data_IF_271518811026
#
_entry.id   IF_271518811026
#
_cell.length_a   1.000
_cell.length_b   1.000
_cell.length_c   1.000
_cell.angle_alpha   90.00
_cell.angle_beta   90.00
_cell.angle_gamma   90.00
#
_symmetry.space_group_name_H-M   'P 1'
#
loop_
_entity.id
_entity.type
_entity.pdbx_description
1 polymer ?
#
# COMPACT_ATOMS: atom_id res chain seq x y z
N UNK A 1 2.07 9.52 -18.08
CA UNK A 1 0.83 9.69 -19.01
C UNK A 1 0.11 10.79 -18.41
N UNK A 2 0.12 12.39 -19.75
CA UNK A 2 -0.20 13.45 -18.50
C UNK A 2 -2.15 13.18 -18.45
N UNK A 3 -2.73 13.01 -17.05
CA UNK A 3 -4.22 12.81 -16.63
C UNK A 3 -5.01 13.71 -17.52
N UNK A 4 -4.41 14.95 -18.08
CA UNK A 4 -5.16 15.64 -18.93
C UNK A 4 -5.86 14.87 -20.71
N UNK A 5 -4.91 13.83 -20.71
CA UNK A 5 -5.15 13.18 -22.18
C UNK A 5 -5.85 11.57 -21.69
N UNK A 6 -6.63 11.27 -20.62
CA UNK A 6 -7.03 10.12 -20.19
C UNK A 6 -7.93 10.32 -21.00
N UNK A 7 -8.79 9.44 -21.65
CA UNK A 7 -9.75 9.57 -22.18
C UNK A 7 -11.25 9.45 -21.85
N UNK A 8 -10.97 8.50 -20.57
CA UNK A 8 -12.28 8.80 -19.29
C UNK A 8 -12.54 9.56 -18.41
N UNK A 9 -11.61 10.45 -18.14
CA UNK A 9 -11.72 11.85 -17.87
C UNK A 9 -13.25 12.44 -18.06
N UNK A 10 -14.43 13.18 -17.22
CA UNK A 10 -15.14 13.71 -18.18
C UNK A 10 -14.48 15.55 -17.75
N UNK A 11 -14.53 16.42 -18.16
CA UNK A 11 -14.09 17.81 -17.69
C UNK A 11 -15.02 18.37 -16.95
N UNK A 12 -16.52 18.07 -17.07
CA UNK A 12 -17.67 18.29 -16.39
C UNK A 12 -17.92 17.80 -15.03
N UNK A 13 -17.97 18.60 -13.47
CA UNK A 13 -18.36 18.07 -12.34
C UNK A 13 -20.29 18.45 -11.80
N UNK A 14 -21.04 18.24 -12.66
CA UNK A 14 -22.47 18.35 -11.98
C UNK A 14 -22.36 16.87 -11.47
N UNK A 15 -22.87 17.23 -10.20
CA UNK A 15 -23.61 15.43 -9.01
C UNK A 15 -22.35 14.31 -9.60
N UNK A 16 -20.92 14.42 -8.44
CA UNK A 16 -20.06 13.71 -8.88
C UNK A 16 -19.99 12.26 -8.81
N UNK A 17 -21.11 11.83 -7.53
CA UNK A 17 -20.92 10.77 -7.20
C UNK A 17 -21.47 9.54 -8.75
N UNK A 18 -23.01 10.09 -8.45
CA UNK A 18 -23.39 9.72 -9.46
C UNK A 18 -23.23 9.84 -10.99
N UNK A 19 -22.29 10.39 -11.39
CA UNK A 19 -21.49 10.78 -12.40
C UNK A 19 -20.04 10.01 -12.61
N UNK A 20 -19.40 9.36 -11.53
CA UNK A 20 -18.70 8.59 -11.08
C UNK A 20 -19.43 6.82 -11.95
N UNK A 21 -19.96 6.43 -11.40
CA UNK A 21 -20.66 5.30 -11.55
C UNK A 21 -20.87 5.47 -12.77
N UNK A 22 -21.29 6.16 -13.57
CA UNK A 22 -21.78 5.71 -15.10
C UNK A 22 -20.96 6.32 -16.09
N UNK A 23 -19.45 6.93 -15.60
CA UNK A 23 -17.68 7.02 -16.13
C UNK A 23 -17.54 5.78 -15.81
N UNK A 24 -17.35 5.19 -14.76
CA UNK A 24 -16.91 3.94 -14.63
C UNK A 24 -17.67 2.66 -15.16
N UNK A 25 -19.07 3.03 -15.45
CA UNK A 25 -19.77 1.81 -16.21
C UNK A 25 -19.00 1.54 -17.93
N UNK A 26 -19.39 3.01 -17.90
CA UNK A 26 -18.86 3.16 -19.68
C UNK A 26 -17.61 3.23 -19.96
N UNK A 27 -16.60 3.21 -18.86
CA UNK A 27 -15.29 3.37 -19.11
C UNK A 27 -15.25 1.37 -19.21
N UNK A 28 -15.66 0.61 -18.21
CA UNK A 28 -15.49 -0.34 -18.38
C UNK A 28 -16.08 -1.19 -19.31
N UNK A 29 -17.36 -1.01 -20.41
CA UNK A 29 -17.93 -1.12 -21.31
C UNK A 29 -17.09 -1.15 -22.50
N UNK A 30 -16.61 0.33 -22.50
CA UNK A 30 -15.74 0.37 -24.09
C UNK A 30 -14.18 -0.31 -23.88
N UNK A 31 -13.52 -1.06 -22.79
CA UNK A 31 -12.77 -1.85 -22.54
C UNK A 31 -13.05 -3.24 -22.93
N UNK A 32 -14.07 -3.67 -22.22
CA UNK A 32 -14.89 -5.08 -22.77
C UNK A 32 -15.23 -5.21 -24.50
N UNK A 33 -15.52 -3.85 -24.78
CA UNK A 33 -15.38 -3.75 -26.57
C UNK A 33 -14.41 -3.73 -27.38
N UNK A 34 -13.11 -2.78 -26.73
CA UNK A 34 -11.95 -2.43 -27.64
C UNK A 34 -10.68 -3.39 -27.21
N UNK A 35 -11.03 -4.25 -26.27
CA UNK A 35 -10.07 -5.45 -25.64
C UNK A 35 -10.42 -6.56 -25.50
N UNK A 36 -10.45 -7.07 -26.49
CA UNK A 36 -10.61 -8.84 -26.69
C UNK A 36 -10.01 -9.66 -26.07
N UNK A 37 -8.52 -9.49 -25.40
CA UNK A 37 -7.96 -10.20 -24.59
C UNK A 37 -8.95 -10.27 -23.09
N UNK A 38 -9.10 -9.04 -22.92
CA UNK A 38 -9.54 -8.45 -21.47
C UNK A 38 -10.96 -9.22 -21.86
N UNK A 39 -11.83 -8.74 -22.75
CA UNK A 39 -12.90 -9.25 -22.48
C UNK A 39 -12.85 -10.95 -22.50
N UNK A 40 -12.60 -11.72 -23.03
CA UNK A 40 -12.06 -12.74 -22.80
C UNK A 40 -12.04 -13.57 -21.58
N UNK A 41 -10.71 -12.81 -21.08
CA UNK A 41 -10.37 -12.87 -19.38
C UNK A 41 -11.54 -12.71 -18.87
N UNK A 42 -12.47 -11.78 -19.19
CA UNK A 42 -13.69 -11.22 -17.90
C UNK A 42 -14.68 -12.77 -18.42
N UNK A 43 -14.92 -13.17 -19.54
CA UNK A 43 -15.52 -14.03 -19.43
C UNK A 43 -15.68 -15.56 -19.16
N UNK A 44 -14.40 -15.73 -18.60
CA UNK A 44 -13.75 -16.67 -18.98
C UNK A 44 -13.66 -17.02 -17.04
N UNK A 45 -13.74 -15.78 -16.27
CA UNK A 45 -13.97 -15.43 -14.85
C UNK A 45 -15.42 -15.29 -14.59
N UNK A 46 -16.35 -15.06 -15.35
CA UNK A 46 -17.78 -15.03 -14.96
C UNK A 46 -18.64 -16.13 -15.46
N UNK A 47 -18.07 -16.60 -16.37
CA UNK A 47 -19.29 -17.91 -16.88
C UNK A 47 -18.72 -19.03 -16.33
N UNK A 48 -19.48 -20.13 -15.90
CA UNK A 48 -19.46 -21.92 -15.78
C UNK A 48 -18.59 -21.94 -17.37
N UNK A 49 -17.52 -23.09 -17.15
CA UNK A 49 -16.99 -23.60 -17.76
C UNK A 49 -17.19 -24.15 -19.23
N UNK A 50 -18.95 -24.50 -19.50
CA UNK A 50 -19.76 -25.45 -20.19
C UNK A 50 -20.61 -23.61 -21.26
N UNK A 51 -21.00 -22.69 -20.23
CA UNK A 51 -21.62 -21.47 -21.15
C UNK A 51 -20.24 -21.00 -21.77
N UNK A 52 -19.03 -20.86 -21.24
CA UNK A 52 -17.68 -20.07 -21.85
C UNK A 52 -17.47 -20.87 -23.15
N UNK A 53 -17.48 -22.46 -23.07
CA UNK A 53 -16.70 -23.15 -24.28
C UNK A 53 -18.35 -22.95 -25.00
N UNK A 54 -19.74 -23.04 -25.20
CA UNK A 54 -20.70 -22.88 -25.82
C UNK A 54 -20.50 -21.71 -27.01
N UNK A 55 -19.76 -21.05 -26.73
CA UNK A 55 -19.78 -19.26 -27.10
C UNK A 55 -18.77 -19.21 -28.24
N UNK A 56 -17.90 -20.26 -28.39
CA UNK A 56 -16.89 -20.55 -29.17
C UNK A 56 -16.66 -21.82 -29.75
N UNK A 57 -17.75 -22.84 -29.42
CA UNK A 57 -17.10 -23.89 -30.59
C UNK A 57 -17.71 -24.03 -31.86
N UNK A 58 -18.52 -23.15 -32.25
CA UNK A 58 -18.71 -23.50 -33.23
C UNK A 58 -17.91 -22.77 -34.58
N UNK A 59 -17.26 -23.62 -35.59
CA UNK A 59 -16.57 -23.03 -36.69
C UNK A 59 -17.28 -22.07 -37.69
N UNK A 60 -18.31 -21.99 -37.92
CA UNK A 60 -19.24 -22.05 -38.98
C UNK A 60 -19.78 -20.10 -38.70
N UNK A 61 -19.65 -19.64 -37.13
CA UNK A 61 -19.57 -18.57 -36.96
C UNK A 61 -20.30 -17.39 -37.34
N UNK A 62 -21.52 -17.33 -36.72
CA UNK A 62 -21.88 -15.99 -36.34
C UNK A 62 -22.18 -15.66 -35.00
N UNK A 63 -21.31 -15.58 -34.14
CA UNK A 63 -21.33 -15.36 -32.41
C UNK A 63 -21.60 -13.94 -32.60
N UNK A 64 -22.69 -13.14 -32.36
CA UNK A 64 -22.93 -12.07 -32.13
C UNK A 64 -23.20 -11.36 -30.76
N UNK A 65 -21.92 -10.82 -30.23
CA UNK A 65 -21.74 -10.42 -28.78
C UNK A 65 -22.45 -8.62 -28.98
N UNK A 66 -23.32 -8.26 -28.14
CA UNK A 66 -23.98 -6.98 -28.05
C UNK A 66 -23.39 -6.62 -26.45
N UNK A 67 -22.59 -5.35 -26.10
CA UNK A 67 -22.44 -4.62 -25.10
C UNK A 67 -23.42 -3.28 -25.07
N UNK A 68 -24.42 -2.91 -24.06
CA UNK A 68 -25.26 -1.57 -23.94
C UNK A 68 -25.21 -1.48 -22.47
N UNK A 69 -25.22 0.11 -22.26
CA UNK A 69 -25.33 0.49 -21.05
C UNK A 69 -26.60 1.01 -20.70
N UNK A 70 -26.81 1.24 -19.70
CA UNK A 70 -28.45 1.82 -19.27
C UNK A 70 -29.26 1.17 -20.37
N UNK A 71 -29.39 -0.31 -20.05
CA UNK A 71 -30.25 -0.76 -20.48
C UNK A 71 -31.93 -1.33 -19.98
N UNK A 72 -32.98 -1.36 -20.66
CA UNK A 72 -33.73 -2.21 -19.21
C UNK A 72 -34.14 -3.30 -19.68
N UNK A 73 -34.15 -4.17 -18.35
CA UNK A 73 -34.06 -5.39 -18.72
C UNK A 73 -35.61 -6.21 -19.00
N UNK A 74 -36.74 -5.82 -19.59
CA UNK A 74 -37.85 -6.05 -20.25
C UNK A 74 -37.62 -5.65 -21.60
N UNK A 75 -36.67 -5.32 -22.14
CA UNK A 75 -36.35 -4.64 -23.61
C UNK A 75 -35.13 -5.88 -24.05
N UNK A 76 -34.82 -7.04 -23.19
CA UNK A 76 -34.05 -7.93 -23.55
C UNK A 76 -34.11 -8.86 -24.94
N UNK A 77 -33.51 -9.08 -25.70
CA UNK A 77 -33.81 -10.12 -26.51
C UNK A 77 -34.05 -11.55 -25.82
N UNK A 78 -34.50 -12.32 -26.65
CA UNK A 78 -34.24 -13.69 -26.20
C UNK A 78 -32.58 -14.58 -25.53
N UNK A 79 -32.91 -14.94 -24.04
CA UNK A 79 -31.93 -15.93 -23.63
C UNK A 79 -32.39 -16.77 -22.83
N UNK A 80 -31.43 -17.88 -23.18
CA UNK A 80 -31.96 -18.82 -21.93
C UNK A 80 -31.43 -19.34 -20.82
N UNK A 81 -30.00 -18.00 -20.25
CA UNK A 81 -29.34 -18.20 -18.95
C UNK A 81 -28.80 -17.08 -18.59
N UNK A 82 -28.85 -16.31 -18.00
CA UNK A 82 -28.46 -14.77 -16.98
C UNK A 82 -27.48 -15.00 -15.94
N UNK A 83 -26.49 -14.47 -16.17
CA UNK A 83 -25.55 -14.12 -15.02
C UNK A 83 -25.88 -12.91 -14.94
N UNK A 84 -25.89 -12.59 -13.23
CA UNK A 84 -26.14 -11.42 -12.70
C UNK A 84 -25.03 -11.06 -11.95
N UNK A 85 -24.02 -10.03 -12.27
CA UNK A 85 -23.08 -9.71 -11.67
C UNK A 85 -22.75 -8.17 -11.49
N UNK A 86 -22.25 -8.48 -9.76
CA UNK A 86 -21.91 -7.53 -8.43
C UNK A 86 -20.53 -6.67 -9.37
N UNK A 87 -20.52 -5.51 -9.36
CA UNK A 87 -18.72 -4.77 -9.26
C UNK A 87 -19.06 -3.60 -8.32
N UNK A 88 -18.64 -4.16 -6.94
CA UNK A 88 -18.52 -3.37 -6.22
C UNK A 88 -17.13 -3.32 -5.31
N UNK A 89 -17.01 -2.21 -4.39
CA UNK A 89 -16.45 -2.67 -3.09
C UNK A 89 -16.07 -3.52 -2.42
N UNK A 90 -17.07 -4.37 -2.41
CA UNK A 90 -17.41 -5.47 -1.39
C UNK A 90 -17.87 -6.47 -1.91
N UNK A 91 -17.25 -7.65 -0.94
CA UNK A 91 -17.79 -9.19 -1.90
C UNK A 91 -19.65 -9.81 -1.67
N UNK A 92 -20.27 -9.48 -3.28
CA UNK A 92 -21.45 -10.06 -3.05
C UNK A 92 -21.29 -11.72 -2.28
N UNK A 93 -22.85 -11.84 -1.55
CA UNK A 93 -23.07 -12.65 -0.75
C UNK A 93 -24.08 -13.58 -2.16
N UNK A 94 -23.61 -14.56 -2.85
CA UNK A 94 -24.27 -14.96 -4.02
C UNK A 94 -25.78 -15.76 -3.18
N UNK A 95 -25.20 -16.49 -1.78
CA UNK A 95 -27.04 -17.17 -0.93
C UNK A 95 -27.70 -15.81 -0.70
N UNK A 96 -26.81 -14.66 -0.11
CA UNK A 96 -27.59 -13.76 -0.22
C UNK A 96 -28.94 -13.28 -0.95
N UNK A 97 -28.26 -13.47 -2.41
CA UNK A 97 -28.81 -12.98 -3.47
C UNK A 97 -30.08 -13.99 -4.15
N UNK A 98 -29.61 -15.43 -3.93
CA UNK A 98 -30.88 -16.13 -3.99
C UNK A 98 -31.92 -15.95 -3.35
N UNK A 99 -31.83 -15.48 -1.95
CA UNK A 99 -32.76 -15.56 -0.92
C UNK A 99 -33.57 -14.05 -0.64
N UNK A 100 -33.44 -13.48 -1.93
CA UNK A 100 -33.66 -11.74 -1.64
C UNK A 100 -35.54 -11.96 -2.42
N UNK A 101 -36.30 -11.36 -1.63
CA UNK A 101 -37.64 -11.31 -1.89
C UNK A 101 -38.10 -10.75 -3.33
N UNK A 102 -38.65 -11.15 -3.89
CA UNK A 102 -39.09 -10.46 -5.09
C UNK A 102 -40.00 -9.40 -4.92
N UNK A 103 -39.58 -8.69 -5.55
CA UNK A 103 -40.47 -6.91 -5.75
C UNK A 103 -41.64 -7.06 -6.39
N UNK A 104 -42.69 -6.44 -5.90
CA UNK A 104 -44.21 -6.39 -7.19
C UNK A 104 -43.96 -4.71 -7.59
N UNK A 105 -42.98 -4.00 -6.61
CA UNK A 105 -42.66 -2.47 -7.43
C UNK A 105 -42.70 -2.24 -8.91
N UNK A 106 -43.85 -1.71 -9.76
CA UNK A 106 -43.56 -0.96 -11.13
C UNK A 106 -42.58 -0.03 -11.13
N UNK A 107 -41.48 -0.26 -10.69
CA UNK A 107 -40.45 0.34 -11.66
C UNK A 107 -39.74 -0.12 -12.30
N UNK A 108 -39.19 0.76 -13.26
CA UNK A 108 -38.28 0.34 -14.54
C UNK A 108 -37.24 -0.32 -14.02
N UNK A 109 -36.67 -1.20 -14.16
CA UNK A 109 -35.54 -2.38 -13.99
C UNK A 109 -34.56 -1.81 -14.89
N UNK A 110 -33.57 -0.64 -15.16
CA UNK A 110 -32.36 -0.33 -16.02
C UNK A 110 -31.06 -1.33 -15.17
N UNK A 111 -30.37 -1.73 -15.75
CA UNK A 111 -28.87 -1.83 -15.67
C UNK A 111 -27.88 -1.15 -15.97
N UNK A 112 -27.01 -1.02 -15.41
CA UNK A 112 -25.71 -0.35 -15.58
C UNK A 112 -24.91 -1.17 -16.77
N UNK A 113 -24.67 -2.15 -16.77
CA UNK A 113 -24.14 -2.48 -18.13
C UNK A 113 -24.82 -4.26 -18.48
N UNK A 114 -24.82 -4.57 -19.96
CA UNK A 114 -25.64 -5.26 -20.40
C UNK A 114 -24.45 -6.13 -21.50
N UNK A 115 -24.65 -7.36 -21.52
CA UNK A 115 -23.84 -8.01 -22.33
C UNK A 115 -24.89 -8.92 -23.04
N UNK A 116 -25.25 -9.46 -24.14
CA UNK A 116 -25.87 -10.02 -24.60
C UNK A 116 -24.66 -11.26 -25.47
N UNK A 117 -24.71 -12.65 -25.86
CA UNK A 117 -24.20 -13.55 -26.21
C UNK A 117 -24.85 -14.46 -26.43
N UNK A 118 -25.31 -14.86 -27.87
CA UNK A 118 -26.16 -16.15 -28.37
C UNK A 118 -27.38 -16.40 -27.13
N UNK A 119 -27.43 -16.93 -26.28
CA UNK A 119 -28.98 -17.50 -25.37
C UNK A 119 -28.35 -17.09 -24.27
N UNK A 120 -27.35 -16.09 -24.22
CA UNK A 120 -26.51 -16.12 -22.41
C UNK A 120 -27.07 -14.78 -22.16
N UNK A 121 -27.56 -14.08 -21.69
CA UNK A 121 -27.36 -12.59 -20.83
C UNK A 121 -26.79 -12.25 -19.86
N UNK A 122 -25.60 -11.47 -19.27
CA UNK A 122 -24.79 -10.88 -18.58
C UNK A 122 -25.67 -9.49 -18.22
N UNK A 123 -26.23 -9.31 -16.90
CA UNK A 123 -26.48 -8.32 -16.40
C UNK A 123 -25.44 -7.61 -15.33
N UNK A 124 -24.84 -6.49 -15.35
CA UNK A 124 -24.04 -6.01 -14.39
C UNK A 124 -24.50 -4.58 -13.78
N UNK A 125 -24.35 -4.84 -12.46
CA UNK A 125 -24.88 -3.66 -11.79
C UNK A 125 -23.32 -3.18 -11.19
N UNK A 126 -22.79 -1.92 -10.99
CA UNK A 126 -22.09 -1.40 -10.95
C UNK A 126 -21.84 -0.32 -9.30
N UNK A 127 -20.99 -0.51 -8.58
CA UNK A 127 -21.44 0.53 -8.02
C UNK A 127 -19.57 1.65 -7.45
N UNK A 128 -20.02 2.77 -7.28
CA UNK A 128 -18.43 3.57 -7.45
C UNK A 128 -17.32 3.33 -5.68
N UNK A 129 -18.16 2.50 -4.75
CA UNK A 129 -17.99 2.36 -3.24
C UNK A 129 -18.34 1.11 -2.90
N UNK A 130 -18.33 1.10 -1.44
CA UNK A 130 -19.02 -0.42 -0.56
C UNK A 130 -20.26 -0.81 -0.83
N UNK A 131 -21.19 0.14 -1.37
CA UNK A 131 -22.78 -0.29 -1.75
C UNK A 131 -23.43 -1.20 -1.83
N UNK A 132 -23.86 -1.75 -1.20
CA UNK A 132 -24.48 -3.32 -1.48
C UNK A 132 -25.59 -3.27 -2.43
N UNK A 133 -25.33 -3.64 -3.39
CA UNK A 133 -26.05 -3.66 -4.44
C UNK A 133 -27.65 -4.70 -5.18
N UNK A 134 -26.87 -5.95 -4.34
CA UNK A 134 -27.38 -7.66 -4.15
C UNK A 134 -29.07 -7.16 -4.51
N UNK A 135 -30.09 -6.59 -3.68
CA UNK A 135 -31.30 -6.36 -3.98
C UNK A 135 -31.54 -6.27 -5.37
N UNK A 136 -31.04 -4.93 -5.86
CA UNK A 136 -30.86 -3.80 -7.05
C UNK A 136 -30.78 -5.69 -7.83
N UNK A 137 -29.77 -6.10 -8.75
CA UNK A 137 -29.54 -6.52 -8.83
C UNK A 137 -30.45 -8.04 -9.11
N UNK A 138 -30.66 -8.42 -8.04
CA UNK A 138 -31.76 -9.88 -7.27
C UNK A 138 -32.83 -8.90 -8.81
N UNK A 139 -33.60 -8.04 -8.66
CA UNK A 139 -35.04 -7.76 -8.97
C UNK A 139 -34.72 -7.53 -10.44
N UNK A 140 -33.85 -6.87 -10.92
CA UNK A 140 -33.21 -6.71 -12.28
C UNK A 140 -33.55 -8.48 -12.68
N UNK A 141 -32.80 -9.06 -11.91
CA UNK A 141 -32.83 -10.56 -12.78
C UNK A 141 -34.34 -11.41 -12.63
N UNK A 142 -35.15 -10.80 -11.73
CA UNK A 142 -36.44 -11.35 -11.43
C UNK A 142 -36.94 -10.96 -13.21
N UNK A 143 -36.99 -9.83 -12.98
CA UNK A 143 -37.53 -9.23 -13.98
C UNK A 143 -37.44 -9.70 -15.04
N UNK A 144 -35.81 -9.63 -15.90
CA UNK A 144 -35.43 -10.37 -16.96
C UNK A 144 -35.93 -11.50 -17.49
N UNK A 145 -35.94 -12.78 -16.19
CA UNK A 145 -36.13 -14.02 -16.62
C UNK A 145 -37.87 -14.19 -17.03
N UNK A 146 -38.57 -13.10 -16.40
CA UNK A 146 -40.54 -13.31 -16.20
C UNK A 146 -40.36 -12.48 -18.11
N UNK A 147 -39.48 -11.79 -18.33
CA UNK A 147 -39.71 -11.50 -19.66
C UNK A 147 -39.08 -12.21 -20.80
N UNK A 148 -38.51 -13.10 -20.84
CA UNK A 148 -37.84 -14.40 -21.34
C UNK A 148 -38.45 -15.69 -20.76
N UNK A 149 -39.35 -15.81 -19.87
CA UNK A 149 -39.62 -16.84 -19.77
C UNK A 149 -38.87 -17.99 -19.26
N UNK A 150 -37.98 -17.73 -18.32
CA UNK A 150 -36.98 -18.90 -18.16
C UNK A 150 -37.42 -18.87 -16.61
N UNK A 151 -36.91 -20.20 -15.80
CA UNK A 151 -36.91 -20.51 -14.61
C UNK A 151 -35.45 -19.63 -13.76
N UNK A 152 -35.62 -19.18 -12.38
CA UNK A 152 -34.68 -18.99 -11.48
C UNK A 152 -33.45 -19.94 -11.63
N UNK A 153 -33.69 -20.83 -11.61
CA UNK A 153 -32.53 -21.86 -11.63
C UNK A 153 -31.11 -21.88 -13.16
N UNK A 154 -31.52 -20.87 -14.18
CA UNK A 154 -31.10 -20.29 -14.99
C UNK A 154 -30.15 -19.10 -14.54
N UNK A 155 -30.63 -18.49 -13.44
CA UNK A 155 -30.02 -17.30 -12.93
C UNK A 155 -28.52 -17.80 -11.94
N UNK A 156 -27.35 -17.34 -12.87
CA UNK A 156 -25.78 -17.19 -11.88
C UNK A 156 -25.64 -15.75 -11.68
N UNK A 157 -25.58 -16.07 -9.74
CA UNK A 157 -24.96 -14.85 -9.76
C UNK A 157 -23.46 -15.09 -9.15
N UNK A 158 -22.56 -13.97 -9.76
CA UNK A 158 -21.23 -13.86 -9.60
C UNK A 158 -20.88 -12.31 -8.78
N UNK A 159 -20.25 -12.56 -8.19
CA UNK A 159 -19.29 -11.34 -7.25
C UNK A 159 -18.41 -11.28 -8.09
N UNK A 160 -17.90 -10.17 -8.98
CA UNK A 160 -16.76 -9.32 -9.72
C UNK A 160 -16.62 -8.42 -9.66
N UNK A 161 -15.92 -8.20 -8.05
CA UNK A 161 -15.41 -6.76 -7.06
C UNK A 161 -14.88 -6.29 -8.09
N UNK A 162 -14.51 -4.98 -7.76
CA UNK A 162 -13.59 -3.90 -8.17
C UNK A 162 -12.03 -5.00 -8.08
N UNK A 163 -11.73 -5.74 -6.50
CA UNK A 163 -10.20 -5.82 -6.59
C UNK A 163 -9.93 -7.28 -7.72
N UNK A 164 -11.35 -7.90 -8.29
CA UNK A 164 -10.85 -9.13 -9.01
C UNK A 164 -10.99 -8.82 -10.51
N UNK A 165 -12.05 -7.78 -10.76
CA UNK A 165 -11.90 -7.08 -12.75
C UNK A 165 -10.43 -6.37 -12.18
N UNK A 166 -10.18 -5.44 -11.67
CA UNK A 166 -8.54 -4.97 -11.46
C UNK A 166 -7.70 -5.94 -11.47
N UNK A 167 -7.37 -6.62 -10.44
CA UNK A 167 -6.94 -8.05 -11.05
C UNK A 167 -6.64 -8.49 -12.41
N UNK A 168 -7.22 -8.93 -13.38
CA UNK A 168 -7.70 -9.49 -14.36
C UNK A 168 -6.97 -8.00 -15.85
N UNK A 169 -7.34 -6.89 -15.14
CA UNK A 169 -7.35 -5.64 -16.11
C UNK A 169 -5.63 -5.39 -16.03
N UNK A 170 -4.95 -5.33 -15.10
CA UNK A 170 -3.74 -5.42 -14.50
C UNK A 170 -2.61 -6.64 -15.33
N UNK A 171 -3.08 -7.88 -15.44
CA UNK A 171 -2.42 -9.30 -15.82
C UNK A 171 -2.55 -8.83 -17.23
N UNK A 172 -3.69 -8.34 -17.86
CA UNK A 172 -4.18 -8.18 -18.90
C UNK A 172 -3.16 -7.43 -19.76
N UNK A 173 -3.03 -5.91 -19.13
CA UNK A 173 -2.02 -5.15 -19.42
C UNK A 173 -0.62 -5.65 -19.58
N UNK A 174 -0.31 -6.42 -18.47
CA UNK A 174 0.88 -6.60 -19.01
C UNK A 174 1.65 -7.68 -19.65
N UNK A 175 0.19 -8.22 -19.80
CA UNK A 175 0.45 -9.51 -21.00
C UNK A 175 0.69 -8.71 -22.41
N UNK A 176 -0.59 -7.71 -22.64
CA UNK A 176 -0.43 -7.10 -23.71
C UNK A 176 0.81 -6.25 -24.18
N UNK A 177 1.57 -5.72 -23.16
CA UNK A 177 2.62 -4.97 -23.06
C UNK A 177 3.89 -5.78 -23.57
N UNK A 178 3.91 -7.25 -22.75
CA UNK A 178 5.01 -7.86 -23.00
C UNK A 178 4.78 -8.75 -24.51
N UNK A 179 3.30 -8.89 -25.02
CA UNK A 179 3.49 -9.29 -26.33
C UNK A 179 4.17 -7.77 -27.42
N UNK A 180 4.11 -6.67 -27.05
CA UNK A 180 4.34 -5.63 -27.69
C UNK A 180 2.86 -4.88 -28.07
N UNK A 181 1.77 -5.81 -27.74
CA UNK A 181 0.33 -4.98 -28.22
C UNK A 181 0.15 -4.00 -27.00
N UNK A 182 -0.13 -2.56 -27.18
CA UNK A 182 -0.06 -1.42 -26.19
C UNK A 182 -1.62 -1.20 -26.77
N UNK A 183 -2.60 -1.51 -25.48
CA UNK A 183 -4.03 -1.15 -25.82
C UNK A 183 -4.12 0.15 -25.00
N UNK A 184 -4.52 1.07 -25.96
CA UNK A 184 -4.55 2.93 -24.67
C UNK A 184 -5.82 2.26 -23.87
N UNK A 185 -7.13 1.63 -24.29
CA UNK A 185 -8.06 1.97 -23.51
C UNK A 185 -8.08 0.99 -22.53
N UNK A 186 -7.47 -0.34 -22.03
CA UNK A 186 -7.46 -0.64 -20.85
C UNK A 186 -5.97 0.31 -19.94
N UNK A 187 -5.29 0.65 -20.45
CA UNK A 187 -4.18 1.62 -20.09
C UNK A 187 -4.75 2.63 -19.23
N UNK A 188 -5.51 3.13 -20.00
CA UNK A 188 -6.55 4.44 -19.16
C UNK A 188 -7.46 3.94 -18.59
N UNK A 189 -8.09 3.21 -18.35
CA UNK A 189 -9.20 2.40 -17.71
C UNK A 189 -8.01 2.22 -16.22
N UNK A 190 -6.75 1.72 -16.27
CA UNK A 190 -6.22 1.57 -15.31
C UNK A 190 -5.98 2.67 -14.54
N UNK A 191 -5.17 3.35 -15.21
CA UNK A 191 -4.90 4.90 -14.41
C UNK A 191 -6.15 5.65 -14.04
N UNK A 192 -7.79 5.44 -14.91
CA UNK A 192 -8.53 6.68 -14.50
C UNK A 192 -9.13 5.45 -12.85
N UNK A 193 -9.28 4.09 -12.83
CA UNK A 193 -9.36 3.49 -11.95
C UNK A 193 -8.07 4.04 -10.42
N UNK A 194 -7.05 3.90 -10.51
CA UNK A 194 -6.21 4.78 -9.66
C UNK A 194 -6.18 5.58 -9.19
N UNK A 195 -6.68 6.93 -9.79
CA UNK A 195 -6.74 8.35 -9.42
C UNK A 195 -8.27 8.22 -8.83
N UNK A 196 -8.97 7.70 -9.09
CA UNK A 196 -10.35 7.46 -8.00
C UNK A 196 -10.32 6.43 -6.90
N UNK A 197 -9.66 5.40 -7.14
CA UNK A 197 -9.82 4.59 -6.25
C UNK A 197 -8.36 3.58 -6.17
N UNK A 198 -6.83 3.94 -6.15
CA UNK A 198 -6.00 2.91 -5.64
C UNK A 198 -6.43 1.83 -4.91
N UNK A 199 -6.97 1.40 -3.85
CA UNK A 199 -7.26 -0.03 -2.85
C UNK A 199 -7.50 -0.71 -3.64
N UNK A 200 -8.21 -0.69 -4.97
CA UNK A 200 -9.02 -1.57 -6.31
C UNK A 200 -7.79 -1.98 -6.78
N UNK A 201 -6.74 -1.55 -7.22
CA UNK A 201 -5.16 -2.31 -7.86
C UNK A 201 -4.90 -3.24 -6.87
N UNK A 202 -4.07 -4.37 -7.91
CA UNK A 202 -3.67 -5.55 -7.31
C UNK A 202 -1.92 -4.66 -6.79
N UNK A 203 -1.72 -5.36 -5.57
CA UNK A 203 -0.59 -5.11 -4.79
C UNK A 203 0.40 -6.12 -5.26
N UNK A 204 1.18 -5.60 -5.92
CA UNK A 204 2.46 -7.12 -6.58
C UNK A 204 3.22 -7.57 -5.43
N UNK A 205 3.00 -8.34 -5.04
CA UNK A 205 4.31 -9.38 -4.61
C UNK A 205 5.72 -9.08 -4.34
N UNK A 206 6.14 -9.19 -3.71
CA UNK A 206 7.88 -9.00 -3.76
C UNK A 206 8.61 -9.53 -4.86
N UNK A 207 7.90 -11.38 -5.13
CA UNK A 207 8.92 -12.24 -5.81
C UNK A 207 8.63 -12.01 -7.58
N UNK A 208 7.22 -11.22 -7.73
CA UNK A 208 7.06 -10.34 -9.05
C UNK A 208 8.01 -9.22 -9.42
N UNK A 209 8.62 -8.60 -8.15
CA UNK A 209 8.93 -6.69 -8.98
C UNK A 209 10.81 -7.47 -9.00
N UNK A 210 11.15 -6.56 -9.66
CA UNK A 210 12.36 -6.45 -9.92
C UNK A 210 13.40 -5.80 -8.92
N UNK A 211 14.28 -6.37 -8.09
CA UNK A 211 15.07 -5.94 -7.37
C UNK A 211 16.30 -4.68 -7.68
N UNK A 212 15.37 -3.76 -7.25
CA UNK A 212 15.95 -2.26 -7.55
C UNK A 212 15.49 -1.39 -7.15
N UNK A 213 15.92 0.08 -6.80
CA UNK A 213 14.93 0.86 -5.95
C UNK A 213 14.25 1.73 -7.01
N UNK A 214 14.67 1.53 -8.76
CA UNK A 214 13.04 2.12 -9.30
C UNK A 214 12.26 1.24 -9.24
N UNK A 215 11.41 0.53 -7.77
CA UNK A 215 10.44 -0.36 -7.50
C UNK A 215 10.35 0.23 -6.54
N UNK A 216 10.72 1.91 -5.51
CA UNK A 216 10.46 1.80 -4.59
C UNK A 216 8.94 1.45 -3.87
N UNK A 217 8.25 3.19 -4.80
CA UNK A 217 6.71 2.31 -4.43
C UNK A 217 6.06 1.75 -4.56
N UNK A 218 6.37 0.50 -5.64
CA UNK A 218 5.92 -0.15 -5.45
C UNK A 218 6.08 -1.30 -4.26
N UNK A 219 7.07 -1.45 -3.66
CA UNK A 219 7.79 -1.89 -2.22
C UNK A 219 7.07 -1.14 -0.89
N UNK A 220 6.32 0.10 -1.08
CA UNK A 220 6.11 0.75 0.02
C UNK A 220 4.65 0.28 -0.11
N UNK A 221 3.97 0.21 -1.26
CA UNK A 221 2.58 -0.19 -1.38
C UNK A 221 2.09 -1.33 -0.86
N UNK A 222 3.37 -2.42 -0.68
CA UNK A 222 3.44 -3.92 -0.35
C UNK A 222 3.81 -4.16 1.00
N UNK A 223 4.58 -3.11 1.72
CA UNK A 223 4.39 -3.06 3.40
C UNK A 223 3.56 -2.48 3.85
N UNK A 224 2.82 -1.40 3.20
CA UNK A 224 1.54 -0.61 3.80
C UNK A 224 0.49 -1.73 3.68
N UNK A 225 0.37 -2.41 2.44
CA UNK A 225 -0.49 -3.88 3.04
C UNK A 225 -0.18 -4.51 3.96
N UNK A 226 0.55 -5.00 3.96
CA UNK A 226 0.93 -5.96 5.22
C UNK A 226 0.70 -4.79 6.38
N UNK A 227 0.69 -3.80 6.61
CA UNK A 227 0.98 -3.01 8.25
C UNK A 227 -0.58 -3.11 8.21
N UNK A 228 -1.33 -2.62 7.17
CA UNK A 228 -2.58 -2.66 7.50
C UNK A 228 -3.41 -3.70 7.85
N UNK A 229 -3.16 -5.10 7.37
CA UNK A 229 -3.21 -6.24 7.85
C UNK A 229 -3.18 -6.79 9.16
N UNK A 230 -2.30 -5.50 9.86
CA UNK A 230 -1.88 -5.91 11.14
C UNK A 230 -2.46 -4.81 12.06
N UNK A 231 -2.91 -3.95 11.83
CA UNK A 231 -3.34 -2.40 11.97
C UNK A 231 -4.60 -2.97 13.59
N UNK A 232 -5.42 -3.51 13.40
CA UNK A 232 -6.41 -4.45 14.80
C UNK A 232 -5.72 -4.72 15.72
N UNK A 233 -4.27 -5.23 16.08
CA UNK A 233 -3.58 -5.47 16.84
C UNK A 233 -2.07 -4.74 17.40
N UNK A 234 -2.10 -3.88 15.96
CA UNK A 234 -0.72 -3.17 16.45
C UNK A 234 -1.09 -1.71 16.04
N UNK A 235 -0.63 -0.70 16.28
CA UNK A 235 -0.53 0.88 16.25
C UNK A 235 0.47 1.14 15.12
N UNK A 236 -0.27 1.76 13.68
CA UNK A 236 0.57 1.79 12.49
C UNK A 236 0.71 3.47 12.72
N UNK A 237 1.69 3.99 11.97
CA UNK A 237 2.09 5.45 11.95
C UNK A 237 1.17 5.86 10.99
N UNK A 238 0.55 7.08 10.86
CA UNK A 238 -0.83 7.57 10.32
C UNK A 238 -0.38 8.46 9.99
N UNK A 239 1.19 9.10 9.56
CA UNK A 239 1.31 10.49 9.32
C UNK A 239 2.28 10.69 8.47
N UNK A 240 2.15 12.04 7.61
CA UNK A 240 3.35 12.10 6.19
C UNK A 240 4.48 11.62 5.60
N UNK A 241 3.12 10.17 5.37
CA UNK A 241 4.30 9.18 4.40
C UNK A 241 5.13 8.65 4.76
N UNK A 242 5.12 8.14 6.16
CA UNK A 242 5.67 7.35 6.86
C UNK A 242 5.43 6.37 7.29
N UNK A 243 5.74 5.38 6.97
CA UNK A 243 5.10 3.91 7.43
C UNK A 243 6.63 3.28 8.03
N UNK A 244 5.49 2.49 8.90
CA UNK A 244 6.12 1.52 10.24
C UNK A 244 5.06 1.63 11.26
N UNK A 245 5.77 1.20 12.36
CA UNK A 245 5.24 0.81 13.67
C UNK A 245 4.93 2.06 14.95
N UNK A 246 4.02 2.13 15.68
CA UNK A 246 4.19 3.16 16.84
C UNK A 246 4.81 2.19 17.71
N UNK A 247 5.49 2.60 19.38
CA UNK A 247 6.26 1.79 20.28
C UNK A 247 5.72 2.84 21.65
N UNK A 248 5.52 2.14 21.72
CA UNK A 248 4.89 2.69 23.65
C UNK A 248 5.99 2.18 25.24
N UNK A 249 7.51 2.45 24.25
CA UNK A 249 8.89 2.06 25.24
C UNK A 249 9.59 3.89 25.93
N UNK A 250 9.21 3.78 26.93
CA UNK A 250 9.73 4.64 27.21
C UNK A 250 10.85 5.62 26.73
N UNK A 251 11.54 4.96 25.99
CA UNK A 251 12.79 5.36 25.67
C UNK A 251 12.65 4.83 23.57
N UNK A 252 12.32 4.57 23.18
CA UNK A 252 12.07 4.84 21.97
C UNK A 252 10.53 4.87 21.60
N UNK A 253 9.96 5.62 20.35
CA UNK A 253 8.73 5.63 19.87
C UNK A 253 8.04 5.21 18.56
N UNK A 254 9.08 4.22 17.85
CA UNK A 254 8.79 4.16 16.50
C UNK A 254 9.83 3.54 16.17
N UNK A 255 9.18 2.37 15.04
CA UNK A 255 9.93 1.59 13.85
C UNK A 255 10.05 2.49 12.61
N UNK A 256 10.70 3.06 11.72
CA UNK A 256 10.36 3.52 10.74
C UNK A 256 11.05 2.48 9.44
N UNK A 257 10.24 2.06 8.04
CA UNK A 257 10.72 1.71 7.34
C UNK A 257 11.34 2.67 6.53
N UNK A 258 11.73 1.84 5.67
CA UNK A 258 12.68 3.20 4.47
C UNK A 258 13.01 1.71 3.32
N UNK A 259 13.20 2.10 2.05
CA UNK A 259 13.60 1.15 1.15
C UNK A 259 14.86 2.16 0.31
N UNK A 260 16.11 1.90 0.42
CA UNK A 260 16.95 2.45 -0.39
C UNK A 260 17.70 1.58 -0.59
N UNK A 261 18.76 1.90 -1.48
CA UNK A 261 20.31 1.07 -2.06
C UNK A 261 20.66 0.28 -0.91
N UNK A 262 21.21 -0.84 -1.28
CA UNK A 262 21.92 -1.86 -0.37
C UNK A 262 23.39 -1.58 -0.97
N UNK A 263 23.35 -2.33 -1.95
CA UNK A 263 24.00 -1.67 -3.08
C UNK A 263 24.17 -1.51 -3.88
N UNK A 264 24.57 -1.28 -5.61
CA UNK A 264 25.08 -0.23 -6.36
C UNK A 264 23.79 -1.02 -7.68
N UNK A 265 23.00 -1.92 -7.18
CA UNK A 265 22.14 -2.62 -8.12
C UNK A 265 20.96 -3.29 -7.28
N UNK A 266 21.21 -3.74 -6.01
CA UNK A 266 20.11 -4.39 -5.53
C UNK A 266 19.72 -3.18 -3.98
N UNK A 267 18.22 -3.05 -3.83
CA UNK A 267 17.50 -2.38 -2.51
C UNK A 267 17.15 -3.77 -1.55
N UNK A 268 16.94 -2.66 -0.29
CA UNK A 268 16.94 -3.17 0.74
C UNK A 268 15.81 -2.43 1.74
N UNK A 269 15.17 -2.83 2.45
CA UNK A 269 14.51 -2.54 3.41
C UNK A 269 14.79 -2.21 4.94
N UNK A 270 14.91 -1.10 5.45
CA UNK A 270 15.64 -0.82 6.37
C UNK A 270 14.50 -0.51 7.60
N UNK A 271 14.62 -1.26 8.79
CA UNK A 271 13.98 -1.06 9.93
C UNK A 271 14.92 0.11 10.94
N UNK A 272 14.86 1.22 10.89
CA UNK A 272 15.27 2.39 12.06
C UNK A 272 14.51 2.63 12.56
N UNK A 273 15.13 2.71 13.95
CA UNK A 273 14.68 3.21 15.44
C UNK A 273 15.85 4.03 15.92
N UNK A 274 15.21 4.95 16.98
CA UNK A 274 16.24 5.71 17.51
C UNK A 274 16.09 5.76 19.43
N UNK A 275 16.35 5.07 20.05
CA UNK A 275 16.30 4.84 21.24
C UNK A 275 17.22 6.37 21.56
N UNK A 276 16.41 6.99 22.50
CA UNK A 276 17.10 8.04 23.29
C UNK A 276 16.85 8.99 22.44
N UNK A 277 15.54 9.33 21.41
CA UNK A 277 15.76 10.31 20.41
C UNK A 277 15.00 11.60 20.63
N UNK A 278 14.71 11.76 22.21
CA UNK A 278 14.84 12.92 22.96
C UNK A 278 15.31 12.77 24.69
N UNK A 279 15.42 14.14 24.75
CA UNK A 279 15.89 14.17 26.13
C UNK A 279 15.34 13.05 27.09
N UNK A 280 13.68 13.23 27.05
CA UNK A 280 13.07 12.21 28.18
C UNK A 280 13.24 10.75 27.92
N UNK A 281 13.35 10.15 26.55
CA UNK A 281 13.93 8.83 26.08
C UNK A 281 15.06 8.46 26.42
N UNK A 282 16.28 9.55 26.28
CA UNK A 282 17.74 9.24 26.74
C UNK A 282 17.49 8.81 28.43
N UNK A 283 16.81 9.72 29.33
CA UNK A 283 16.92 9.40 30.49
C UNK A 283 16.43 7.80 30.94
N UNK A 284 15.38 7.63 29.94
CA UNK A 284 14.47 6.02 30.19
C UNK A 284 15.34 4.95 29.67
N UNK A 285 15.91 5.62 28.87
CA UNK A 285 17.54 4.55 27.96
C UNK A 285 18.26 4.06 28.92
N UNK A 286 18.55 4.86 29.48
CA UNK A 286 19.99 4.68 30.62
C UNK A 286 19.06 4.02 31.86
N UNK A 287 18.18 4.11 32.00
CA UNK A 287 17.41 3.56 33.02
C UNK A 287 17.08 1.88 32.99
N UNK A 288 16.75 1.43 31.46
CA UNK A 288 16.08 0.73 31.24
C UNK A 288 17.67 -0.02 30.75
N UNK A 289 19.36 0.00 30.61
CA UNK A 289 20.34 -0.40 29.97
C UNK A 289 20.74 -0.36 31.46
N UNK A 290 20.37 -0.20 32.73
CA UNK A 290 20.83 -0.16 33.88
C UNK A 290 22.18 0.47 34.52
N UNK A 291 22.74 1.20 33.30
CA UNK A 291 23.92 1.94 33.79
C UNK A 291 25.05 0.29 32.99
N UNK A 292 24.83 -0.22 32.88
CA UNK A 292 25.73 -1.09 31.86
C UNK A 292 26.43 -0.58 30.63
N UNK A 293 27.82 -0.75 30.50
CA UNK A 293 28.06 -0.51 28.86
C UNK A 293 27.58 -1.34 28.31
N UNK A 294 26.23 -0.78 27.26
CA UNK A 294 25.72 -1.37 26.52
C UNK A 294 25.84 -0.84 24.94
N UNK A 295 26.11 -1.81 23.76
CA UNK A 295 26.23 -1.41 22.44
C UNK A 295 24.80 -2.90 21.69
N UNK A 296 24.43 -1.85 20.74
CA UNK A 296 23.41 -2.48 19.59
C UNK A 296 24.35 -3.77 19.34
N UNK A 297 23.62 -5.03 18.95
CA UNK A 297 24.14 -5.88 17.62
C UNK A 297 24.19 -5.93 16.82
N UNK A 298 25.65 -6.56 15.96
CA UNK A 298 25.81 -6.41 14.72
C UNK A 298 24.93 -7.31 13.81
N UNK A 299 23.85 -7.88 14.48
CA UNK A 299 23.00 -8.97 13.65
C UNK A 299 21.89 -8.95 14.39
N UNK A 300 20.68 -9.01 13.74
CA UNK A 300 19.56 -9.68 14.43
C UNK A 300 18.93 -11.11 13.78
N UNK A 301 18.69 -12.13 14.51
CA UNK A 301 18.42 -13.21 13.92
C UNK A 301 16.18 -12.60 13.73
N UNK A 302 15.84 -13.01 12.39
CA UNK A 302 14.44 -12.73 12.48
C UNK A 302 14.32 -14.37 11.58
N UNK A 303 13.32 -14.67 11.59
CA UNK A 303 12.40 -16.14 10.67
C UNK A 303 13.83 -17.01 10.68
N UNK A 304 14.40 -17.43 11.59
CA UNK A 304 15.97 -18.29 11.56
C UNK A 304 16.87 -17.41 10.48
N UNK A 305 16.79 -16.48 10.04
CA UNK A 305 17.76 -15.66 9.17
C UNK A 305 18.73 -14.32 10.01
N UNK A 306 19.74 -14.16 9.99
CA UNK A 306 20.67 -13.38 10.57
C UNK A 306 20.72 -11.97 9.49
N UNK A 307 20.13 -10.97 9.76
CA UNK A 307 20.43 -9.51 9.22
C UNK A 307 21.22 -9.00 10.14
N UNK A 308 22.10 -8.11 9.17
CA UNK A 308 23.07 -6.78 9.55
C UNK A 308 22.50 -5.25 9.99
N UNK A 309 22.76 -5.44 11.06
CA UNK A 309 22.19 -4.21 11.79
C UNK A 309 23.07 -3.06 12.19
N UNK A 310 23.45 -1.65 10.88
CA UNK A 310 24.25 -0.81 11.34
C UNK A 310 23.51 0.13 12.44
N UNK A 311 24.39 0.80 13.01
CA UNK A 311 24.14 1.61 14.39
C UNK A 311 25.50 2.71 14.19
N UNK A 312 24.72 4.00 14.68
CA UNK A 312 25.49 5.15 15.45
C UNK A 312 25.30 5.95 16.71
N UNK A 313 26.03 6.27 17.00
CA UNK A 313 25.31 7.52 18.14
C UNK A 313 24.89 8.65 17.65
N UNK A 314 23.72 9.08 17.90
CA UNK A 314 23.03 10.42 17.31
C UNK A 314 22.93 11.15 18.72
N UNK A 315 23.02 12.27 18.04
CA UNK A 315 23.20 13.62 18.68
C UNK A 315 22.01 14.39 17.57
N UNK A 316 20.77 14.33 17.99
CA UNK A 316 19.87 15.22 17.23
C UNK A 316 19.82 16.49 18.10
N UNK A 317 19.46 17.20 17.32
CA UNK A 317 19.50 19.16 17.34
C UNK A 317 17.45 19.56 16.76
N UNK A 318 16.94 19.96 17.85
CA UNK A 318 15.62 20.58 17.74
C UNK A 318 15.66 21.69 17.85
N UNK A 319 14.47 22.42 17.39
CA UNK A 319 13.86 24.31 17.48
C UNK A 319 12.68 23.97 17.58
N UNK A 320 11.45 24.36 18.41
CA UNK A 320 10.18 24.52 19.00
C UNK A 320 9.61 23.09 18.60
N UNK A 321 10.29 21.53 18.90
CA UNK A 321 9.97 20.73 18.37
C UNK A 321 9.99 19.80 16.83
N UNK A 322 10.85 20.99 16.60
CA UNK A 322 10.83 20.59 14.56
C UNK A 322 12.29 20.28 15.12
N UNK A 323 12.59 19.17 14.06
CA UNK A 323 13.93 18.14 13.59
C UNK A 323 14.48 19.52 12.37
N UNK A 324 16.08 19.78 13.13
CA UNK A 324 16.93 20.93 12.31
C UNK A 324 18.34 19.94 11.83
N UNK A 325 18.65 19.43 12.46
CA UNK A 325 19.75 18.31 11.68
C UNK A 325 20.30 17.26 13.58
N UNK A 326 21.07 16.25 12.24
CA UNK A 326 21.86 15.04 13.22
C UNK A 326 22.72 15.39 12.99
N UNK A 327 23.92 14.50 14.02
CA UNK A 327 25.02 13.79 13.99
C UNK A 327 25.16 12.49 14.38
N UNK A 328 25.32 11.70 12.87
CA UNK A 328 25.46 10.19 13.47
C UNK A 328 26.33 9.87 13.19
N UNK A 329 27.68 8.59 14.49
CA UNK A 329 28.73 8.57 13.73
C UNK A 329 29.42 7.55 15.28
N UNK A 330 29.84 6.77 14.84
CA UNK A 330 30.86 5.50 15.77
C UNK A 330 31.79 5.89 16.69
N UNK A 331 32.33 5.08 17.02
CA UNK A 331 33.45 4.67 17.94
C UNK A 331 34.72 5.38 17.34
N UNK A 332 34.81 5.41 15.95
CA UNK A 332 35.93 5.79 15.09
C UNK A 332 36.07 7.37 14.95
N UNK A 333 35.13 7.72 15.06
CA UNK A 333 35.00 9.74 15.51
C UNK A 333 35.22 10.36 16.52
N UNK A 334 35.69 9.36 17.92
CA UNK A 334 35.16 9.64 19.31
C UNK A 334 36.70 9.59 19.70
N UNK A 335 37.04 10.58 20.54
CA UNK A 335 38.44 10.59 21.43
C UNK A 335 38.61 9.66 21.76
N UNK A 336 40.02 9.25 22.16
CA UNK A 336 40.50 8.09 23.09
C UNK A 336 40.28 8.41 24.63
N UNK A 337 39.07 7.41 25.59
CA UNK A 337 39.20 7.66 26.43
C UNK A 337 37.69 8.87 26.93
N UNK A 338 37.12 9.14 25.99
CA UNK A 338 35.84 9.73 25.75
C UNK A 338 34.34 8.77 26.18
N UNK A 339 33.66 9.28 26.32
CA UNK A 339 32.04 8.21 25.99
C UNK A 339 31.20 9.13 25.77
N UNK A 340 30.82 9.47 24.54
CA UNK A 340 29.87 9.81 24.40
C UNK A 340 27.79 9.69 24.56
N UNK A 341 28.32 8.42 24.91
CA UNK A 341 27.14 8.26 25.20
C UNK A 341 27.06 7.28 26.68
N UNK A 342 27.42 7.77 27.40
CA UNK A 342 27.16 7.63 29.35
C UNK A 342 25.97 8.53 29.71
N UNK A 343 25.20 7.93 30.82
CA UNK A 343 24.09 8.46 31.46
C UNK A 343 24.84 9.83 32.35
N UNK A 344 26.19 10.41 32.51
CA UNK A 344 27.14 11.37 32.85
C UNK A 344 26.61 12.68 32.00
N UNK A 345 27.36 11.79 30.55
CA UNK A 345 27.31 12.61 29.59
C UNK A 345 25.43 13.50 28.87
N UNK A 346 25.17 11.94 29.15
CA UNK A 346 23.30 12.42 28.68
C UNK A 346 23.17 13.50 29.97
N UNK A 347 22.97 13.00 31.13
CA UNK A 347 22.80 14.26 32.57
C UNK A 347 23.30 15.61 32.11
N UNK A 348 24.51 15.96 32.04
CA UNK A 348 25.30 16.92 31.69
C UNK A 348 24.67 17.99 30.21
N UNK A 349 24.74 16.85 29.02
CA UNK A 349 24.97 18.01 28.35
C UNK A 349 23.33 18.02 27.14
N UNK A 350 22.70 16.97 27.33
CA UNK A 350 20.94 16.97 27.13
C UNK A 350 20.41 17.62 27.46
N UNK A 351 19.50 18.25 26.38
CA UNK A 351 18.66 19.63 26.53
C UNK A 351 18.54 21.08 25.99
N UNK A 352 17.99 22.39 26.71
CA UNK A 352 17.97 23.16 25.97
C UNK A 352 19.11 23.85 26.12
N UNK A 353 19.41 24.26 24.84
CA UNK A 353 20.86 25.79 25.29
C UNK A 353 20.56 27.04 24.50
N UNK A 354 20.03 28.02 24.99
CA UNK A 354 20.29 29.23 24.52
C UNK A 354 21.30 29.81 23.97
N UNK A 355 21.37 30.76 22.80
CA UNK A 355 22.31 31.18 21.94
C UNK A 355 23.03 31.16 22.64
N UNK A 356 23.56 32.23 24.00
CA UNK A 356 24.74 32.51 24.39
C UNK A 356 25.80 31.59 25.12
N UNK A 357 24.82 29.89 24.96
CA UNK A 357 25.46 29.04 25.75
C UNK A 357 26.08 27.74 24.55
N UNK A 358 26.10 28.16 23.15
CA UNK A 358 26.52 27.61 22.20
C UNK A 358 27.92 27.08 22.06
N UNK A 359 28.66 28.70 22.61
CA UNK A 359 29.79 27.91 22.73
C UNK A 359 30.60 26.72 23.62
N UNK A 360 29.82 26.57 25.00
CA UNK A 360 29.50 25.34 25.88
C UNK A 360 29.39 23.80 24.88
N UNK A 361 28.33 24.39 23.88
CA UNK A 361 27.98 23.05 23.13
C UNK A 361 29.30 22.71 22.17
N UNK A 362 29.54 23.68 21.32
CA UNK A 362 30.68 23.32 20.84
C UNK A 362 31.96 22.60 21.29
N UNK A 363 32.58 23.55 22.39
CA UNK A 363 33.05 22.88 23.46
C UNK A 363 33.42 21.76 23.62
N UNK A 364 31.91 21.10 24.25
CA UNK A 364 31.68 19.57 24.22
C UNK A 364 32.10 18.85 22.98
N UNK A 365 31.36 19.04 21.86
CA UNK A 365 31.59 18.51 20.88
C UNK A 365 33.27 18.64 20.41
N UNK A 366 33.50 19.60 20.45
CA UNK A 366 35.18 19.55 20.13
C UNK A 366 35.89 18.88 21.51
N UNK A 367 35.74 18.65 22.74
CA UNK A 367 35.84 17.46 23.32
C UNK A 367 36.15 16.16 23.29
N UNK A 368 35.44 16.04 22.80
CA UNK A 368 34.77 14.61 22.77
C UNK A 368 34.74 13.87 21.48
N UNK A 369 34.90 14.80 20.28
CA UNK A 369 35.17 14.47 18.78
C UNK A 369 36.89 14.65 18.30
N UNK A 370 37.21 13.83 17.61
CA UNK A 370 38.25 13.45 16.86
C UNK A 370 38.68 15.13 15.88
N UNK A 371 39.73 15.69 15.90
CA UNK A 371 39.66 16.63 15.17
C UNK A 371 39.91 16.56 13.71
N UNK A 372 39.85 15.36 12.99
CA UNK A 372 39.56 15.07 11.74
C UNK A 372 38.28 14.43 11.47
N UNK A 373 37.05 14.74 12.65
CA UNK A 373 35.82 14.96 12.34
C UNK A 373 35.01 16.24 12.36
N UNK A 374 35.07 16.74 11.01
CA UNK A 374 34.28 18.09 11.05
C UNK A 374 33.11 18.36 10.99
N UNK A 375 32.35 17.92 12.50
CA UNK A 375 31.19 17.79 12.67
C UNK A 375 30.44 19.06 12.57
N UNK A 376 30.99 20.18 11.70
CA UNK A 376 30.57 22.05 12.38
C UNK A 376 30.07 21.33 10.61
N UNK A 377 30.95 21.20 9.97
CA UNK A 377 30.26 20.71 8.45
C UNK A 377 29.09 19.83 8.34
N UNK A 378 29.60 18.32 9.46
CA UNK A 378 28.73 17.13 8.99
C UNK A 378 26.99 17.44 9.43
N UNK A 379 27.45 18.77 10.64
CA UNK A 379 25.80 19.37 10.99
C UNK A 379 25.24 20.45 10.19
N UNK A 380 25.73 20.93 9.33
CA UNK A 380 25.77 22.29 8.90
C UNK A 380 25.60 23.35 9.97
N UNK A 381 26.59 23.67 10.47
CA UNK A 381 25.93 24.24 11.76
C UNK A 381 25.72 25.98 11.90
N UNK A 382 26.78 26.50 10.44
CA UNK A 382 26.76 27.29 10.40
C UNK A 382 24.92 28.14 9.90
N UNK A 383 25.01 27.21 8.76
CA UNK A 383 23.54 27.33 8.09
C UNK A 383 22.20 26.90 8.68
N UNK A 384 22.53 25.79 9.66
CA UNK A 384 21.09 25.39 10.42
C UNK A 384 21.35 26.08 11.91
N UNK A 385 22.05 26.55 12.15
CA UNK A 385 21.89 27.36 13.66
C UNK A 385 22.97 28.88 13.60
N UNK A 386 24.35 29.27 13.55
CA UNK A 386 24.34 30.37 13.56
C UNK A 386 23.81 31.26 12.45
N UNK A 387 23.96 31.19 11.64
CA UNK A 387 23.70 32.81 10.78
C UNK A 387 22.11 32.36 10.49
N UNK A 388 20.97 32.13 11.67
CA UNK A 388 19.73 31.64 11.56
C UNK A 388 19.10 32.97 12.63
N UNK A 389 17.79 33.15 12.34
CA UNK A 389 17.11 34.05 13.38
C UNK A 389 16.88 33.28 14.76
N UNK A 390 17.40 31.55 15.02
CA UNK A 390 16.77 31.00 16.02
C UNK A 390 18.08 31.28 17.55
N UNK A 391 17.23 31.48 18.65
CA UNK A 391 17.41 32.10 19.76
C UNK A 391 17.79 30.82 20.71
N UNK A 392 17.49 29.65 20.82
CA UNK A 392 17.52 28.33 21.64
C UNK A 392 18.09 27.11 20.54
N UNK A 393 18.41 26.16 20.94
CA UNK A 393 17.95 24.77 20.43
C UNK A 393 18.12 23.94 21.38
N UNK A 394 17.80 22.63 21.27
CA UNK A 394 17.19 21.50 22.59
C UNK A 394 18.25 20.37 21.54
N UNK A 395 18.78 19.42 22.71
CA UNK A 395 19.52 18.31 22.26
C UNK A 395 19.39 17.02 22.79
N UNK A 396 19.49 15.84 22.18
CA UNK A 396 19.48 14.53 22.71
C UNK A 396 19.96 13.75 22.16
N UNK A 397 20.41 13.00 23.11
CA UNK A 397 21.69 11.81 22.96
C UNK A 397 21.03 10.52 22.98
N UNK A 398 21.27 9.62 21.79
CA UNK A 398 20.92 7.97 21.72
C UNK A 398 21.95 7.33 20.83
N UNK A 399 20.91 6.48 20.06
CA UNK A 399 21.32 5.65 19.36
C UNK A 399 20.15 5.82 17.72
N UNK A 400 20.92 5.71 16.78
CA UNK A 400 20.21 5.61 15.24
C UNK A 400 20.30 3.90 14.88
N UNK A 401 19.46 3.09 14.64
CA UNK A 401 19.56 1.55 14.74
C UNK A 401 18.53 1.18 13.44
N UNK A 402 19.71 0.29 12.64
CA UNK A 402 18.81 0.09 11.25
C UNK A 402 19.43 -1.46 10.83
N UNK A 403 17.84 -2.13 11.19
CA UNK A 403 18.26 -4.00 10.43
C UNK A 403 17.98 -3.84 8.89
N UNK A 404 18.88 -4.27 8.11
CA UNK A 404 18.74 -4.33 6.67
C UNK A 404 18.34 -5.47 6.48
N UNK A 405 17.37 -5.74 6.05
CA UNK A 405 16.68 -6.94 4.92
C UNK A 405 16.59 -6.20 3.64
N UNK A 406 17.80 -7.51 2.71
CA UNK A 406 17.69 -6.93 1.32
C UNK A 406 15.85 -7.29 0.67
N UNK A 407 15.94 -7.00 -0.38
CA UNK A 407 14.86 -6.92 -1.28
C UNK A 407 14.73 -8.31 -1.76
N UNK A 408 15.76 -9.61 -2.19
CA UNK A 408 16.15 -10.48 -2.47
C UNK A 408 15.56 -11.34 -1.17
N UNK A 409 15.88 -11.07 -0.24
CA UNK A 409 15.37 -12.02 0.73
C UNK A 409 13.71 -11.97 1.00
N UNK A 410 12.69 -10.42 1.09
CA UNK A 410 11.59 -10.37 0.51
C UNK A 410 10.77 -11.02 -0.26
N UNK A 411 11.55 -11.08 -1.58
CA UNK A 411 11.20 -12.09 -2.92
C UNK A 411 11.24 -13.31 -2.58
N UNK A 412 12.02 -13.99 -1.41
CA UNK A 412 11.90 -15.51 -0.80
C UNK A 412 11.05 -15.86 -0.04
N UNK A 413 10.24 -15.02 0.58
CA UNK A 413 9.22 -15.14 1.23
C UNK A 413 7.77 -14.46 1.00
N UNK A 414 7.74 -13.74 0.47
CA UNK A 414 6.34 -13.09 -0.36
C UNK A 414 6.00 -13.46 -1.64
N UNK A 415 6.11 -14.37 -2.00
CA UNK A 415 5.13 -15.40 -3.17
C UNK A 415 4.34 -15.23 -4.13
N UNK A 416 3.41 -15.11 -2.68
CA UNK A 416 1.83 -14.83 -3.24
C UNK A 416 1.03 -13.51 -3.06
N UNK A 417 0.22 -13.13 -3.85
CA UNK A 417 -0.49 -11.88 -4.16
C UNK A 417 -1.62 -11.74 -3.10
N UNK A 418 -1.94 -12.87 -2.57
CA UNK A 418 -2.84 -13.23 -1.52
C UNK A 418 -2.76 -13.68 0.15
N UNK A 419 -1.13 -13.91 0.33
CA UNK A 419 -1.26 -13.93 1.56
C UNK A 419 0.41 -13.08 1.58
N UNK A 420 -0.32 -12.54 3.04
CA UNK A 420 1.02 -11.47 3.67
C UNK A 420 1.16 -12.34 4.85
N UNK A 421 0.90 -13.29 5.38
CA UNK A 421 1.65 -13.63 6.46
C UNK A 421 3.06 -14.01 7.08
N UNK A 422 3.89 -13.98 5.99
CA UNK A 422 5.04 -14.00 6.11
C UNK A 422 6.00 -12.84 6.22
N UNK A 423 5.34 -11.36 5.34
CA UNK A 423 5.59 -10.34 5.86
C UNK A 423 5.31 -9.62 7.02
N UNK A 424 4.05 -9.84 7.51
CA UNK A 424 3.54 -9.56 8.90
C UNK A 424 4.40 -9.75 9.87
N UNK A 425 4.78 -11.64 9.76
CA UNK A 425 5.46 -12.31 11.00
C UNK A 425 6.55 -11.76 10.85
N UNK A 426 7.84 -10.81 9.61
CA UNK A 426 8.31 -10.59 9.62
C UNK A 426 8.26 -9.12 10.70
N UNK A 427 7.41 -8.35 10.41
CA UNK A 427 7.48 -6.89 10.91
C UNK A 427 7.26 -7.32 12.36
N UNK A 428 6.36 -8.09 12.97
CA UNK A 428 6.33 -8.69 14.57
C UNK A 428 6.97 -8.84 14.70
N UNK A 429 7.84 -9.85 14.53
CA UNK A 429 9.29 -10.32 15.12
C UNK A 429 10.06 -8.84 14.71
N UNK A 430 10.57 -8.37 14.41
CA UNK A 430 10.93 -7.39 14.41
C UNK A 430 10.99 -6.39 15.25
N UNK A 431 9.97 -6.04 15.33
CA UNK A 431 9.23 -5.41 16.43
C UNK A 431 9.20 -5.45 18.13
N UNK A 432 9.14 -7.27 17.61
CA UNK A 432 9.60 -7.56 19.33
C UNK A 432 11.11 -7.83 19.54
N UNK A 433 11.98 -7.86 18.66
CA UNK A 433 13.25 -7.85 19.11
C UNK A 433 13.24 -6.38 19.53
N UNK A 434 13.06 -5.37 18.83
CA UNK A 434 13.44 -4.12 19.24
C UNK A 434 12.54 -3.63 20.79
N UNK A 435 11.39 -4.12 20.89
CA UNK A 435 11.18 -4.26 22.11
C UNK A 435 11.63 -4.39 23.29
N UNK A 436 12.74 -5.70 23.09
CA UNK A 436 13.32 -6.34 23.62
C UNK A 436 14.87 -6.00 23.97
N UNK A 437 14.93 -4.94 23.28
CA UNK A 437 16.79 -4.77 22.77
C UNK A 437 17.69 -4.41 23.76
N UNK A 438 17.02 -4.15 25.43
CA UNK A 438 17.67 -3.97 26.69
C UNK A 438 17.39 -5.09 27.31
N UNK A 439 16.86 -6.15 26.78
CA UNK A 439 16.97 -7.53 27.69
C UNK A 439 17.63 -8.43 27.77
N UNK A 440 18.11 -8.94 28.56
CA UNK A 440 19.42 -9.73 28.87
C UNK A 440 19.25 -11.29 28.09
#
# INVERSE_FOLDING_TARGET
>A
MNRHLNIFHTYTKVNREQQLENDLTRALAICLQEDSVFFNTVLKEILDKKSYESLFTDISGETKISIEIQKNVESLEAFNKLYAISITGLEMSTIKFAQQPRSNEIKEHITDLTVLARDIAILVEVKPDDSDCTWQLAQQAYKAIENAKIDFDKVIPVDLNWKQLMALAVQVSNFNRASGNNNRFLNDFIQFIREHNYKWLPVAQFSSLINSMSKESAYRLRMNSALSSISETHEILEYYGRIGLKLNLGWAQEIVFNFDNYNENDAALFFGFWPGNTKGQGTRMFQAIANKTWRPPNTIELQSHFFQVEWGYEIKFCHFNAHISNLVFDDSKVKPGKQILSKHTHDKYSGKYDREYWPNLEAFLDEYLIETFDWRNALGWNTNFVNTGRNYLTLSIGYQIETIVPVSYLQQIDTSQDDLSKLTDLIIEMKSKYERLFED
#
